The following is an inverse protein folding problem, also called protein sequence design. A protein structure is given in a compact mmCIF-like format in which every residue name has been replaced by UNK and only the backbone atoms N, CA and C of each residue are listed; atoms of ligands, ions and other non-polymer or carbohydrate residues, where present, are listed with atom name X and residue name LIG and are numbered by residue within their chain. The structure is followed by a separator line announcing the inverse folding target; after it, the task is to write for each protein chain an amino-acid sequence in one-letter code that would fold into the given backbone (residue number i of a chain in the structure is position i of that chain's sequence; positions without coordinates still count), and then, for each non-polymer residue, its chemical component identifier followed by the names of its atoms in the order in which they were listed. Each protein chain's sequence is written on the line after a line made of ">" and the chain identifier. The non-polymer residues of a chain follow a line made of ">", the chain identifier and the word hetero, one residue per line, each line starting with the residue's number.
data_IF_572101517141
#
_entry.id   IF_572101517141
#
_cell.length_a   1.000
_cell.length_b   1.000
_cell.length_c   1.000
_cell.angle_alpha   90.00
_cell.angle_beta   90.00
_cell.angle_gamma   90.00
#
_symmetry.space_group_name_H-M   'P 1'
#
loop_
_entity.id
_entity.type
_entity.pdbx_description
1 polymer ?
#
# COMPACT_ATOMS: atom_id res chain seq x y z
N UNK A 1 16.78 -40.31 -29.67
CA UNK A 1 15.61 -39.81 -29.87
C UNK A 1 14.23 -39.09 -28.89
N UNK A 2 14.17 -40.56 -28.06
CA UNK A 2 12.83 -40.78 -27.34
C UNK A 2 13.65 -40.08 -26.24
N UNK A 3 14.53 -40.52 -25.21
CA UNK A 3 15.00 -39.86 -24.28
C UNK A 3 15.23 -37.89 -24.11
N UNK A 4 15.16 -37.30 -25.30
CA UNK A 4 15.49 -35.90 -25.27
C UNK A 4 14.07 -35.19 -25.15
N UNK A 5 13.35 -35.99 -26.59
CA UNK A 5 12.21 -35.92 -26.30
C UNK A 5 11.33 -35.81 -24.63
N UNK A 6 11.08 -36.86 -24.07
CA UNK A 6 10.69 -37.05 -22.40
C UNK A 6 11.47 -35.76 -21.63
N UNK A 7 12.63 -35.72 -21.80
CA UNK A 7 13.15 -34.48 -21.39
C UNK A 7 12.61 -33.01 -21.31
N UNK A 8 12.20 -32.86 -22.61
CA UNK A 8 11.96 -31.64 -23.55
C UNK A 8 10.27 -31.49 -22.28
N UNK A 9 9.58 -32.30 -22.77
CA UNK A 9 8.03 -32.75 -22.20
C UNK A 9 8.24 -32.02 -20.59
N UNK A 10 8.99 -32.81 -19.67
CA UNK A 10 9.45 -33.00 -18.45
C UNK A 10 9.45 -31.32 -18.34
N UNK A 11 10.59 -30.95 -18.39
CA UNK A 11 10.94 -29.78 -18.92
C UNK A 11 10.20 -28.38 -18.80
N UNK A 12 9.53 -28.38 -19.96
CA UNK A 12 8.69 -27.81 -20.31
C UNK A 12 7.43 -27.61 -19.29
N UNK A 13 6.80 -29.10 -18.55
CA UNK A 13 5.73 -28.91 -17.76
C UNK A 13 6.55 -28.68 -16.50
N UNK A 14 7.60 -28.89 -16.14
CA UNK A 14 7.91 -27.64 -14.66
C UNK A 14 8.05 -26.36 -14.89
N UNK A 15 8.19 -25.96 -15.92
CA UNK A 15 8.47 -24.14 -16.23
C UNK A 15 6.98 -23.55 -15.76
N UNK A 16 5.48 -24.70 -16.54
CA UNK A 16 3.98 -24.08 -16.65
C UNK A 16 4.02 -23.88 -15.45
N UNK A 17 4.17 -25.69 -14.14
CA UNK A 17 3.80 -25.32 -12.76
C UNK A 17 4.74 -23.97 -12.59
N UNK A 18 5.35 -23.80 -12.42
CA UNK A 18 6.40 -22.93 -12.16
C UNK A 18 5.67 -21.53 -12.27
N UNK A 19 5.58 -21.73 -13.30
CA UNK A 19 5.17 -20.11 -13.50
C UNK A 19 3.95 -19.99 -12.88
N UNK A 20 2.71 -20.86 -13.13
CA UNK A 20 1.22 -21.04 -12.40
C UNK A 20 1.33 -21.02 -10.67
N UNK A 21 2.48 -21.68 -10.28
CA UNK A 21 2.68 -21.21 -9.15
C UNK A 21 3.24 -19.72 -8.59
N UNK A 22 3.71 -19.20 -9.51
CA UNK A 22 4.23 -17.87 -9.16
C UNK A 22 3.32 -17.26 -9.23
N UNK A 23 2.39 -17.12 -9.87
CA UNK A 23 1.54 -16.65 -10.31
C UNK A 23 -0.07 -16.29 -9.00
N UNK A 24 0.02 -17.27 -8.97
CA UNK A 24 -0.60 -18.20 -7.29
C UNK A 24 0.08 -17.11 -6.31
N UNK A 25 1.78 -17.11 -6.01
CA UNK A 25 1.82 -16.85 -5.26
C UNK A 25 1.74 -15.06 -4.78
N UNK A 26 1.79 -14.38 -6.37
CA UNK A 26 1.84 -13.31 -6.26
C UNK A 26 0.52 -12.86 -6.24
N UNK A 27 -0.19 -13.00 -6.46
CA UNK A 27 -2.01 -13.39 -6.19
C UNK A 27 -2.33 -12.88 -4.87
N UNK A 28 -1.77 -14.47 -4.18
CA UNK A 28 -1.76 -14.32 -2.92
C UNK A 28 -1.41 -12.87 -1.96
N UNK A 29 -0.18 -12.49 -2.41
CA UNK A 29 0.39 -11.56 -1.90
C UNK A 29 -0.20 -10.22 -2.46
N UNK A 30 -0.81 -10.03 -3.45
CA UNK A 30 -1.22 -8.96 -3.97
C UNK A 30 -2.98 -8.52 -3.16
N UNK A 31 -3.17 -9.71 -2.71
CA UNK A 31 -5.05 -9.62 -2.11
C UNK A 31 -4.32 -8.73 -0.28
N UNK A 32 -3.64 -7.70 -0.65
CA UNK A 32 -3.19 -6.61 0.60
C UNK A 32 -4.45 -5.77 1.28
N UNK A 33 -5.72 -5.66 0.30
CA UNK A 33 -6.80 -4.72 0.43
C UNK A 33 -6.54 -3.53 -0.11
N UNK A 34 -7.71 -3.23 -0.48
CA UNK A 34 -7.81 -1.99 -1.11
C UNK A 34 -7.31 -0.91 -0.57
N UNK A 35 -6.00 -0.59 -1.81
CA UNK A 35 -5.07 0.49 -1.54
C UNK A 35 -6.09 2.04 -1.22
N UNK A 36 -6.34 2.38 0.40
CA UNK A 36 -6.33 3.36 0.33
C UNK A 36 -5.68 4.96 -0.03
N UNK A 37 -5.91 5.45 -0.42
CA UNK A 37 -5.58 6.93 -1.31
C UNK A 37 -4.96 7.40 0.13
N UNK A 38 -3.91 7.88 -0.22
CA UNK A 38 -3.13 8.51 0.68
C UNK A 38 -3.88 9.68 1.27
N UNK A 39 -3.69 9.73 2.90
CA UNK A 39 -4.64 10.58 3.44
C UNK A 39 -4.34 12.00 2.74
N UNK A 40 -5.72 12.72 2.10
CA UNK A 40 -5.82 13.53 1.83
C UNK A 40 -5.69 14.78 2.93
N UNK A 41 -4.51 15.11 3.42
CA UNK A 41 -4.28 16.21 4.70
C UNK A 41 -5.26 15.81 6.55
N UNK A 42 -3.90 15.51 6.75
CA UNK A 42 -3.97 15.84 8.54
C UNK A 42 -3.07 17.63 8.13
N UNK A 43 -3.92 18.39 8.07
CA UNK A 43 -4.00 19.95 7.76
C UNK A 43 -3.68 20.26 9.30
N UNK A 44 -3.10 20.25 10.34
CA UNK A 44 -3.21 20.29 11.48
C UNK A 44 -4.44 21.12 11.58
N UNK A 45 -5.32 21.26 12.74
CA UNK A 45 -6.48 21.80 12.61
C UNK A 45 -6.60 23.58 12.88
N UNK A 46 -6.43 24.12 11.65
CA UNK A 46 -6.78 25.89 11.99
C UNK A 46 -6.85 25.90 13.32
N UNK A 47 -5.50 26.94 14.08
CA UNK A 47 -5.61 27.57 14.56
C UNK A 47 -7.21 28.05 15.07
N UNK A 48 -8.63 27.92 16.06
CA UNK A 48 -9.54 28.79 16.08
C UNK A 48 -9.45 30.04 15.93
N UNK A 49 -9.77 31.02 15.18
CA UNK A 49 -9.82 32.39 15.52
C UNK A 49 -10.02 32.62 17.17
N UNK A 50 -11.22 31.81 17.96
CA UNK A 50 -11.26 32.46 19.05
C UNK A 50 -10.43 31.92 20.16
N UNK A 51 -9.50 31.22 19.86
CA UNK A 51 -8.12 30.82 21.13
C UNK A 51 -7.85 32.21 20.78
N UNK A 52 -6.92 32.55 19.54
CA UNK A 52 -6.78 33.62 19.79
C UNK A 52 -6.56 35.13 20.15
N UNK A 53 -8.25 35.33 19.83
CA UNK A 53 -9.15 35.84 20.36
C UNK A 53 -9.09 36.01 21.70
N UNK A 54 -9.27 35.14 22.26
CA UNK A 54 -9.15 34.85 24.04
C UNK A 54 -7.52 35.10 24.80
N UNK A 55 -6.65 34.94 23.44
CA UNK A 55 -5.36 35.09 24.38
C UNK A 55 -5.08 36.42 24.41
N UNK A 56 -5.28 37.30 23.00
CA UNK A 56 -4.85 38.84 22.76
C UNK A 56 -5.86 39.61 23.94
N UNK A 57 -7.08 39.18 23.89
CA UNK A 57 -7.37 39.72 24.85
C UNK A 57 -7.24 39.00 26.27
N UNK A 58 -6.81 38.37 26.76
CA UNK A 58 -6.06 38.09 28.19
C UNK A 58 -4.83 39.00 28.37
N UNK A 59 -3.93 39.22 27.32
CA UNK A 59 -2.84 39.74 27.00
C UNK A 59 -3.04 41.36 27.76
N UNK A 60 -4.43 41.44 27.04
CA UNK A 60 -4.88 43.07 27.45
C UNK A 60 -5.04 43.25 28.30
N UNK A 61 -5.75 42.45 29.02
CA UNK A 61 -6.36 42.82 30.17
C UNK A 61 -5.26 42.83 31.99
N UNK A 62 -4.02 42.31 31.27
CA UNK A 62 -2.96 41.78 32.26
C UNK A 62 -1.72 43.26 32.44
N UNK A 63 -2.04 44.00 31.45
CA UNK A 63 -0.97 45.09 31.19
C UNK A 63 -2.07 46.51 31.60
#
# INVERSE_FOLDING_TARGET
>A
MERSKLIAYITGAISIILALAYLLIVSILDFRGEMLPAPVSQIPSVVSLENVLNLIRNLSVNI
#
